data_IF_888160100291
#
_entry.id   IF_888160100291
#
_cell.length_a   1.000
_cell.length_b   1.000
_cell.length_c   1.000
_cell.angle_alpha   90.00
_cell.angle_beta   90.00
_cell.angle_gamma   90.00
#
_symmetry.space_group_name_H-M   'P 1'
#
loop_
_entity.id
_entity.type
_entity.pdbx_description
1 polymer ?
#
# COMPACT_ATOMS: atom_id res chain seq x y z
N UNK A 1 33.04 -16.87 44.82
CA UNK A 1 33.74 -17.73 42.72
C UNK A 1 32.18 -18.42 42.38
N UNK A 2 31.44 -19.19 42.94
CA UNK A 2 30.17 -20.32 42.65
C UNK A 2 28.56 -19.00 42.52
N UNK A 3 28.86 -18.25 43.39
CA UNK A 3 27.77 -17.22 42.95
C UNK A 3 28.19 -16.06 42.47
N UNK A 4 28.72 -15.74 41.89
CA UNK A 4 29.26 -14.52 40.81
C UNK A 4 29.16 -15.33 39.93
N UNK A 5 29.80 -16.68 39.65
CA UNK A 5 29.83 -17.25 37.86
C UNK A 5 28.09 -17.79 38.23
N UNK A 6 27.20 -17.64 39.00
CA UNK A 6 25.95 -17.81 38.80
C UNK A 6 25.04 -16.48 38.25
N UNK A 7 25.18 -15.68 39.01
CA UNK A 7 25.02 -14.01 39.07
C UNK A 7 25.56 -13.59 37.33
N UNK A 8 26.51 -14.24 36.37
CA UNK A 8 26.77 -14.16 35.78
C UNK A 8 26.57 -14.88 34.62
N UNK A 9 25.81 -15.65 34.66
CA UNK A 9 25.30 -16.86 33.71
C UNK A 9 23.80 -16.92 33.72
N UNK A 10 23.40 -16.24 34.45
CA UNK A 10 21.62 -15.59 34.91
C UNK A 10 21.81 -14.46 34.19
N UNK A 11 22.66 -13.68 34.26
CA UNK A 11 22.67 -12.44 33.40
C UNK A 11 22.95 -12.69 32.03
N UNK A 12 23.07 -13.41 31.26
CA UNK A 12 24.23 -13.87 30.39
C UNK A 12 23.24 -14.61 29.16
N UNK A 13 21.61 -15.75 30.60
CA UNK A 13 20.67 -16.27 29.86
C UNK A 13 20.06 -14.86 29.74
N UNK A 14 19.63 -13.97 30.84
CA UNK A 14 18.55 -12.47 30.87
C UNK A 14 19.02 -11.48 29.41
N UNK A 15 20.15 -11.79 28.79
CA UNK A 15 20.89 -10.64 28.14
C UNK A 15 20.06 -11.16 26.67
N UNK A 16 19.53 -12.44 25.88
CA UNK A 16 19.02 -12.23 24.65
C UNK A 16 17.77 -12.05 24.81
N UNK A 17 17.00 -12.16 25.87
CA UNK A 17 15.26 -12.01 26.30
C UNK A 17 15.01 -10.48 26.23
N UNK A 18 16.11 -9.53 26.09
CA UNK A 18 15.62 -7.86 25.45
C UNK A 18 16.10 -7.53 24.18
N UNK A 19 16.95 -8.88 23.11
CA UNK A 19 16.89 -8.38 21.88
C UNK A 19 16.36 -8.68 20.92
N UNK A 20 14.56 -9.20 21.37
CA UNK A 20 13.94 -9.84 20.11
C UNK A 20 12.08 -9.34 20.42
N UNK A 21 12.52 -8.39 20.91
CA UNK A 21 10.95 -7.12 20.76
C UNK A 21 11.42 -6.48 19.58
N UNK A 22 10.82 -7.42 18.87
CA UNK A 22 10.19 -6.64 17.36
C UNK A 22 9.61 -5.69 17.52
N UNK A 23 9.35 -4.11 17.12
CA UNK A 23 8.61 -3.34 17.61
C UNK A 23 7.62 -3.48 16.71
N UNK A 24 6.35 -3.75 17.08
CA UNK A 24 5.34 -3.44 15.60
C UNK A 24 5.43 -2.24 15.14
N UNK A 25 5.31 -2.84 14.09
CA UNK A 25 5.40 -1.83 12.72
C UNK A 25 4.26 -0.76 12.55
N UNK A 26 4.94 0.34 12.07
CA UNK A 26 3.64 1.88 12.43
C UNK A 26 3.15 1.69 11.48
N UNK A 27 2.23 0.80 10.70
CA UNK A 27 1.47 0.93 9.86
C UNK A 27 0.56 -0.76 10.59
N UNK A 28 -0.32 -0.87 9.49
CA UNK A 28 -1.74 -2.69 9.47
C UNK A 28 -1.00 -2.82 7.57
N UNK A 29 -1.12 -4.01 7.90
CA UNK A 29 -1.00 -4.97 6.25
C UNK A 29 -2.12 -4.54 5.67
N UNK A 30 -2.06 -3.46 4.50
CA UNK A 30 -2.94 -3.27 3.53
C UNK A 30 -3.96 -4.10 3.26
N UNK A 31 -3.59 -5.15 2.54
CA UNK A 31 -4.19 -6.11 2.34
C UNK A 31 -4.30 -7.79 3.08
N UNK A 32 -5.26 -8.43 2.40
CA UNK A 32 -5.34 -9.41 3.30
C UNK A 32 -4.21 -10.13 3.83
N UNK A 33 -2.73 -10.53 3.34
CA UNK A 33 -1.71 -10.84 3.20
C UNK A 33 -0.99 -9.51 3.34
N UNK A 34 0.70 -9.71 3.36
CA UNK A 34 1.44 -9.04 3.46
C UNK A 34 2.71 -8.96 2.11
N UNK A 35 2.70 -9.85 1.62
CA UNK A 35 3.01 -10.32 0.04
C UNK A 35 1.96 -9.57 -0.98
N UNK A 36 1.71 -8.64 -0.80
CA UNK A 36 0.70 -8.07 -1.79
C UNK A 36 0.65 -6.62 -1.54
N UNK A 37 1.15 -5.66 -2.92
CA UNK A 37 0.90 -4.49 -3.23
C UNK A 37 0.58 -3.86 -4.12
N UNK A 38 1.13 -2.62 -4.48
CA UNK A 38 0.79 -1.89 -5.67
C UNK A 38 2.00 -1.05 -5.82
N UNK A 39 2.49 -1.24 -7.39
CA UNK A 39 3.16 -0.20 -8.15
C UNK A 39 3.04 0.34 -9.59
N UNK A 40 3.91 0.93 -10.32
CA UNK A 40 3.41 1.87 -11.01
C UNK A 40 3.50 3.12 -10.80
N UNK A 41 2.71 3.92 -11.36
CA UNK A 41 2.01 5.45 -11.75
C UNK A 41 2.56 6.24 -12.58
N UNK A 42 2.81 5.68 -13.89
CA UNK A 42 2.74 6.02 -15.61
C UNK A 42 1.60 7.15 -15.79
N UNK A 43 2.06 8.00 -15.57
CA UNK A 43 1.26 9.40 -15.61
C UNK A 43 0.77 10.18 -17.03
N UNK A 44 -0.28 10.19 -17.49
CA UNK A 44 -0.34 10.91 -19.14
C UNK A 44 -1.25 11.63 -18.24
N UNK A 45 -0.75 13.26 -18.23
CA UNK A 45 -2.32 14.16 -18.78
C UNK A 45 -2.96 14.19 -20.02
N UNK A 46 -4.43 14.09 -19.70
CA UNK A 46 -5.34 14.40 -20.62
C UNK A 46 -5.86 15.52 -21.22
N UNK A 47 -5.37 16.70 -20.60
CA UNK A 47 -6.06 18.06 -20.73
C UNK A 47 -6.23 18.57 -22.20
N UNK A 48 -6.18 20.09 -22.14
CA UNK A 48 -6.45 21.12 -23.23
C UNK A 48 -4.95 20.42 -24.24
N UNK A 49 -5.75 20.36 -25.29
CA UNK A 49 -4.48 19.55 -26.33
C UNK A 49 -4.02 18.48 -26.48
N UNK A 50 -4.54 17.63 -25.57
CA UNK A 50 -3.79 16.03 -25.55
C UNK A 50 -3.83 15.37 -26.71
N UNK A 51 -2.39 14.60 -26.80
CA UNK A 51 -2.39 14.69 -28.11
C UNK A 51 -1.64 12.63 -28.00
N UNK A 52 -1.44 12.39 -29.13
CA UNK A 52 -1.10 10.66 -28.86
C UNK A 52 0.75 10.89 -27.74
N UNK A 53 0.20 10.04 -27.14
CA UNK A 53 1.48 9.75 -25.79
C UNK A 53 1.84 8.66 -25.33
N UNK A 54 3.14 8.06 -25.14
CA UNK A 54 3.45 7.48 -24.77
C UNK A 54 4.75 6.92 -23.59
N UNK A 55 4.94 6.66 -22.75
CA UNK A 55 5.66 6.62 -21.93
C UNK A 55 6.56 5.52 -21.23
N UNK A 56 7.36 5.43 -21.24
CA UNK A 56 8.09 4.00 -20.58
C UNK A 56 8.91 4.38 -19.35
N UNK A 57 9.05 3.34 -18.55
CA UNK A 57 9.87 3.60 -16.98
C UNK A 57 10.57 2.16 -16.60
N UNK A 58 11.80 2.02 -15.88
CA UNK A 58 11.89 1.12 -15.65
C UNK A 58 11.55 0.80 -14.26
N UNK A 59 11.25 -0.60 -13.65
CA UNK A 59 10.15 -0.71 -12.23
C UNK A 59 10.99 -0.04 -11.62
N UNK A 60 12.37 -0.20 -11.24
CA UNK A 60 13.41 0.71 -10.11
C UNK A 60 13.17 1.64 -10.25
N UNK A 61 13.02 2.53 -11.29
CA UNK A 61 12.63 3.91 -11.69
C UNK A 61 10.99 4.90 -11.25
N UNK A 62 10.32 3.49 -10.55
CA UNK A 62 9.06 3.99 -10.40
C UNK A 62 8.96 4.58 -9.00
N UNK A 63 8.00 5.91 -8.97
CA UNK A 63 7.19 6.54 -7.91
C UNK A 63 6.60 5.83 -6.70
N UNK A 64 6.51 6.27 -5.85
CA UNK A 64 5.92 6.04 -4.60
C UNK A 64 4.59 6.00 -4.97
N UNK A 65 3.50 5.31 -4.52
CA UNK A 65 2.23 4.64 -5.02
C UNK A 65 1.39 5.51 -3.31
N UNK A 66 0.97 6.48 -3.31
CA UNK A 66 0.57 6.84 -2.17
C UNK A 66 -1.71 6.63 -2.65
N UNK A 67 -1.93 5.64 -1.93
CA UNK A 67 -3.84 6.15 -1.89
C UNK A 67 -4.37 6.45 -0.64
N UNK A 68 -5.45 7.22 -0.85
CA UNK A 68 -5.83 8.17 0.54
C UNK A 68 -7.27 7.86 0.23
N UNK A 69 -8.39 7.23 1.09
CA UNK A 69 -9.28 7.41 1.32
C UNK A 69 -10.24 8.52 2.26
N UNK A 70 -10.68 9.64 1.76
CA UNK A 70 -11.13 11.06 2.25
C UNK A 70 -12.55 11.26 1.66
N UNK A 71 -12.96 12.58 2.75
CA UNK A 71 -13.87 12.79 2.34
C UNK A 71 -14.47 14.24 2.30
N UNK A 72 -14.91 14.95 1.62
CA UNK A 72 -15.48 16.50 1.33
C UNK A 72 -15.57 17.03 3.23
N UNK A 73 -16.39 16.01 3.92
CA UNK A 73 -16.97 16.44 5.41
C UNK A 73 -15.81 16.20 5.87
N UNK A 74 -14.96 15.74 6.09
CA UNK A 74 -13.83 14.65 6.57
C UNK A 74 -12.56 15.51 7.23
N UNK A 75 -12.98 16.28 8.33
CA UNK A 75 -12.06 17.57 9.15
C UNK A 75 -10.80 16.81 9.02
N UNK A 76 -10.78 15.44 9.76
CA UNK A 76 -9.65 14.86 10.34
C UNK A 76 -8.90 14.34 9.17
N UNK A 77 -9.80 14.46 8.05
CA UNK A 77 -8.39 13.83 6.52
C UNK A 77 -7.75 15.09 6.43
N UNK A 78 -8.12 16.48 6.72
CA UNK A 78 -7.13 17.56 6.12
C UNK A 78 -5.64 17.51 7.09
N UNK A 79 -6.16 16.80 7.94
CA UNK A 79 -4.87 16.65 9.16
C UNK A 79 -3.99 15.20 8.57
N UNK A 80 -4.34 14.33 8.03
CA UNK A 80 -4.02 13.35 7.71
C UNK A 80 -2.77 13.46 6.17
N UNK A 81 -3.60 14.11 5.65
CA UNK A 81 -3.39 14.78 4.23
C UNK A 81 -2.19 15.78 4.24
N UNK A 82 -2.54 16.75 5.01
CA UNK A 82 -0.90 17.58 5.73
C UNK A 82 0.13 16.88 5.54
N UNK A 83 -0.28 16.06 6.74
CA UNK A 83 1.00 15.25 7.35
C UNK A 83 1.50 14.55 6.11
N UNK A 84 0.96 13.62 5.12
CA UNK A 84 1.48 13.23 4.10
C UNK A 84 2.20 13.90 3.15
N UNK A 85 1.71 15.26 2.84
CA UNK A 85 2.07 16.16 1.70
C UNK A 85 3.24 17.00 2.57
N UNK A 86 3.65 17.19 4.00
CA UNK A 86 4.84 17.37 4.11
C UNK A 86 6.30 16.45 4.00
N UNK A 87 5.65 15.31 4.37
CA UNK A 87 6.77 14.20 4.13
C UNK A 87 7.08 13.53 2.26
N UNK A 88 5.72 14.07 1.28
CA UNK A 88 6.14 13.61 0.10
C UNK A 88 6.73 15.02 -0.64
N UNK A 89 7.04 15.83 0.70
CA UNK A 89 7.76 16.87 -0.18
C UNK A 89 9.34 16.20 -0.64
N UNK A 90 9.63 16.70 -2.54
CA UNK A 90 10.65 16.34 -2.59
C UNK A 90 10.67 15.00 -2.79
N UNK A 91 10.12 14.05 -2.48
CA UNK A 91 9.95 12.43 -3.06
C UNK A 91 9.26 12.53 -4.15
N UNK A 92 9.46 11.55 -5.08
CA UNK A 92 8.71 10.96 -6.21
C UNK A 92 7.51 10.13 -5.80
N UNK A 93 6.48 10.87 -5.60
CA UNK A 93 5.57 9.71 -5.71
C UNK A 93 3.75 10.49 -6.11
N UNK A 94 3.28 9.45 -6.47
CA UNK A 94 1.73 9.70 -7.33
C UNK A 94 0.73 9.41 -6.09
N UNK A 95 0.18 10.47 -5.72
CA UNK A 95 -0.99 10.53 -5.00
C UNK A 95 -2.20 10.20 -5.71
N UNK A 96 -3.36 9.46 -5.33
CA UNK A 96 -4.93 9.08 -5.61
C UNK A 96 -5.89 9.22 -4.44
N UNK A 97 -6.22 10.06 -4.51
CA UNK A 97 -7.38 10.46 -3.50
C UNK A 97 -9.22 10.13 -3.96
N UNK A 98 -9.18 8.62 -2.81
CA UNK A 98 -10.58 8.33 -3.03
C UNK A 98 -11.56 8.61 -2.23
N UNK A 99 -12.02 9.33 -3.15
CA UNK A 99 -13.71 9.92 -1.85
C UNK A 99 -14.77 9.17 -1.89
N UNK A 100 -15.46 9.59 -0.73
CA UNK A 100 -16.16 8.55 -0.47
C UNK A 100 -17.78 8.84 -1.33
N UNK A 101 -18.17 7.26 -1.98
CA UNK A 101 -19.45 7.51 -2.56
C UNK A 101 -20.70 7.14 -2.46
N UNK A 102 -20.46 5.50 -1.96
CA UNK A 102 -21.57 4.44 -1.62
C UNK A 102 -21.95 5.07 -0.24
N UNK A 103 -23.34 5.22 -0.44
CA UNK A 103 -24.51 5.59 0.71
C UNK A 103 -23.70 6.42 1.56
N UNK A 104 -23.34 7.90 0.10
CA UNK A 104 -22.91 9.23 0.69
C UNK A 104 -24.11 10.07 0.10
N UNK A 105 -23.83 11.32 0.26
CA UNK A 105 -24.90 12.46 -0.32
C UNK A 105 -23.79 13.46 -0.20
N UNK A 106 -22.98 13.96 0.59
CA UNK A 106 -22.41 15.31 0.93
C UNK A 106 -20.72 15.21 -0.05
N UNK A 107 -20.50 14.12 -0.39
CA UNK A 107 -19.13 14.24 -1.16
C UNK A 107 -19.65 13.83 -2.99
N UNK A 108 -19.18 14.87 -3.59
CA UNK A 108 -19.30 14.56 -5.10
C UNK A 108 -18.55 13.33 -5.93
N UNK A 109 -17.57 13.65 -5.48
CA UNK A 109 -16.46 13.20 -6.04
C UNK A 109 -15.70 12.05 -6.25
N UNK A 110 -16.89 10.84 -5.36
CA UNK A 110 -16.39 9.56 -5.98
C UNK A 110 -17.21 8.65 -7.44
N UNK A 111 -16.73 7.90 -7.43
CA UNK A 111 -17.82 6.88 -7.94
C UNK A 111 -18.09 5.26 -7.69
N UNK A 112 -18.91 4.37 -8.27
CA UNK A 112 -19.10 3.14 -7.99
C UNK A 112 -17.86 2.48 -8.05
N UNK A 113 -16.94 2.76 -9.19
CA UNK A 113 -15.50 2.23 -9.91
C UNK A 113 -14.45 2.25 -8.78
N UNK A 114 -14.70 3.66 -8.27
CA UNK A 114 -13.38 3.91 -7.08
C UNK A 114 -13.82 2.94 -5.94
N UNK A 115 -14.95 2.91 -5.25
CA UNK A 115 -15.66 2.44 -4.31
C UNK A 115 -14.73 0.78 -4.37
N UNK A 116 -15.65 0.31 -5.72
CA UNK A 116 -15.22 -1.03 -6.02
C UNK A 116 -14.36 -0.99 -5.88
N UNK A 117 -13.08 -0.67 -6.33
CA UNK A 117 -11.71 -0.79 -6.47
C UNK A 117 -11.03 -1.04 -5.00
N UNK A 118 -11.28 0.08 -4.23
CA UNK A 118 -11.07 0.74 -2.97
C UNK A 118 -11.58 -0.44 -2.18
N UNK A 119 -12.76 -0.98 -1.91
CA UNK A 119 -13.45 -2.13 -1.13
C UNK A 119 -12.61 -3.41 -0.88
N UNK A 120 -12.15 -4.03 -2.54
CA UNK A 120 -11.91 -5.09 -3.41
C UNK A 120 -10.57 -5.35 -2.92
N UNK A 121 -9.67 -4.06 -2.43
CA UNK A 121 -8.21 -4.34 -2.68
C UNK A 121 -8.11 -4.04 -0.83
N UNK A 122 -8.30 -2.95 -0.10
CA UNK A 122 -8.10 -2.66 1.08
C UNK A 122 -9.48 -2.89 2.40
N UNK A 123 -10.73 -3.47 1.34
CA UNK A 123 -12.24 -3.11 2.35
C UNK A 123 -11.98 -4.07 3.63
N UNK A 124 -11.29 -5.64 3.32
CA UNK A 124 -10.81 -6.71 4.27
C UNK A 124 -10.11 -6.23 5.74
N UNK A 125 -9.23 -5.51 5.29
CA UNK A 125 -7.94 -5.37 6.43
C UNK A 125 -8.76 -4.20 6.91
N UNK A 126 -9.45 -2.62 6.14
CA UNK A 126 -9.98 -1.95 7.03
C UNK A 126 -10.49 -1.95 7.73
N UNK A 127 -11.57 -3.05 7.74
CA UNK A 127 -12.76 -3.64 8.24
C UNK A 127 -12.34 -4.39 9.31
N UNK A 128 -10.77 -5.38 9.33
CA UNK A 128 -10.24 -6.12 10.45
C UNK A 128 -9.65 -5.04 11.70
N UNK A 129 -9.24 -3.60 10.89
CA UNK A 129 -8.53 -2.91 12.24
C UNK A 129 -9.45 -1.92 12.35
N UNK A 130 -10.21 -1.06 11.68
CA UNK A 130 -10.97 0.23 11.92
C UNK A 130 -12.71 -0.21 11.93
N UNK A 131 -13.13 -1.61 11.73
CA UNK A 131 -14.20 -1.98 11.84
C UNK A 131 -15.17 -1.76 10.79
N UNK A 132 -14.77 -1.18 9.55
CA UNK A 132 -15.43 -0.73 8.17
C UNK A 132 -14.51 -1.17 6.74
N UNK A 133 -15.33 -1.07 5.85
CA UNK A 133 -14.11 -1.36 4.99
C UNK A 133 -13.73 -0.26 4.31
N UNK A 134 -14.37 0.96 4.64
CA UNK A 134 -14.57 2.41 3.54
C UNK A 134 -14.25 3.61 4.95
N UNK A 135 -13.07 3.55 5.62
CA UNK A 135 -12.94 4.59 6.65
C UNK A 135 -12.48 5.58 6.52
N UNK A 136 -12.71 6.67 6.34
CA UNK A 136 -12.13 8.23 6.21
C UNK A 136 -11.64 9.07 8.08
N UNK A 137 -10.31 9.05 7.67
CA UNK A 137 -9.48 8.72 6.24
C UNK A 137 -8.42 7.79 6.65
N UNK A 138 -7.91 6.98 5.48
CA UNK A 138 -6.94 5.57 5.51
C UNK A 138 -5.90 5.64 4.85
N UNK A 139 -4.75 6.13 4.46
CA UNK A 139 -3.44 6.13 3.71
C UNK A 139 -3.10 5.04 3.67
N UNK A 140 -2.68 4.72 2.13
CA UNK A 140 -1.77 3.62 1.83
C UNK A 140 -0.69 4.03 1.05
N UNK A 141 0.39 3.23 1.42
CA UNK A 141 1.64 3.49 0.47
C UNK A 141 1.84 1.93 -0.13
N UNK A 142 2.23 2.31 -1.03
CA UNK A 142 2.93 1.31 -2.31
C UNK A 142 1.73 -0.19 -2.20
N UNK A 143 0.39 0.18 -1.56
CA UNK A 143 -0.42 -0.83 -1.64
C UNK A 143 -0.60 -1.72 -0.33
N UNK A 144 0.62 -1.74 0.39
CA UNK A 144 0.98 -2.24 1.31
C UNK A 144 1.36 -1.69 2.86
N UNK A 145 1.06 -0.41 2.77
CA UNK A 145 1.08 -0.32 4.20
C UNK A 145 -0.06 0.97 4.35
N UNK A 146 -0.79 0.37 5.34
CA UNK A 146 -1.98 1.06 5.98
C UNK A 146 -1.94 1.85 7.42
N UNK A 147 -2.56 2.74 6.95
CA UNK A 147 -2.47 4.32 8.06
C UNK A 147 -3.81 4.67 8.28
N UNK A 148 -4.73 4.32 9.60
CA UNK A 148 -6.32 4.37 9.70
C UNK A 148 -6.38 5.67 10.36
N UNK A 149 -7.20 6.87 10.28
CA UNK A 149 -7.31 7.82 11.12
C UNK A 149 -6.41 8.84 11.10
N UNK A 150 -6.20 10.04 11.82
CA UNK A 150 -5.62 10.98 12.00
C UNK A 150 -4.73 10.85 13.55
N UNK A 151 -4.72 9.70 13.93
CA UNK A 151 -3.95 9.54 15.14
C UNK A 151 -2.38 8.62 14.60
N UNK A 152 -1.49 9.29 15.13
CA UNK A 152 -0.31 8.05 15.17
C UNK A 152 -0.04 6.76 16.01
N UNK A 153 0.39 6.10 15.35
CA UNK A 153 0.71 4.47 15.53
C UNK A 153 2.35 5.21 16.72
N UNK A 154 2.98 6.15 16.07
CA UNK A 154 4.31 6.38 16.62
C UNK A 154 4.43 7.89 17.29
N UNK A 155 5.64 8.63 16.84
CA UNK A 155 5.70 9.85 17.66
C UNK A 155 4.40 10.98 16.94
N UNK A 156 4.67 10.66 15.69
CA UNK A 156 4.21 11.61 14.81
C UNK A 156 3.15 11.27 13.55
N UNK A 157 2.41 11.31 12.76
CA UNK A 157 1.38 11.01 12.15
C UNK A 157 2.93 11.44 10.75
N UNK A 158 3.37 12.46 10.86
CA UNK A 158 5.03 12.37 9.60
C UNK A 158 5.82 11.41 9.92
N UNK A 159 6.32 11.10 11.37
CA UNK A 159 7.18 10.00 11.36
C UNK A 159 6.80 8.65 10.81
N UNK A 160 5.43 8.64 11.07
CA UNK A 160 4.73 7.11 10.87
C UNK A 160 4.55 6.75 9.05
N UNK A 161 4.52 8.26 8.46
CA UNK A 161 4.70 8.10 7.37
C UNK A 161 6.22 8.25 6.24
N UNK A 162 6.93 8.79 7.14
CA UNK A 162 8.35 8.94 6.94
C UNK A 162 8.78 7.39 6.89
N UNK A 163 8.47 6.58 7.88
CA UNK A 163 8.93 4.90 8.07
C UNK A 163 8.62 4.19 6.96
N UNK A 164 7.62 4.73 6.61
CA UNK A 164 6.58 4.24 6.08
C UNK A 164 6.93 3.79 3.83
N UNK A 165 7.04 4.91 3.75
CA UNK A 165 7.84 5.60 2.85
C UNK A 165 9.13 4.89 2.59
N UNK A 166 10.01 5.58 3.47
CA UNK A 166 11.59 4.41 3.56
C UNK A 166 11.26 2.84 3.19
N UNK A 167 10.29 2.35 3.50
CA UNK A 167 10.66 1.12 2.83
C UNK A 167 10.13 0.64 1.65
N UNK A 168 9.51 1.59 0.59
CA UNK A 168 9.72 1.16 -0.50
C UNK A 168 8.63 0.06 -0.98
N UNK A 169 8.64 -0.06 -2.39
CA UNK A 169 7.46 -1.77 -2.77
C UNK A 169 8.77 -2.56 -1.79
N UNK A 170 7.30 -3.50 -1.93
CA UNK A 170 8.25 -5.02 -1.44
C UNK A 170 8.26 -5.98 -2.47
N UNK A 171 7.58 -5.19 -3.71
CA UNK A 171 6.86 -6.37 -4.96
C UNK A 171 8.58 -6.89 -5.27
N UNK A 172 8.52 -8.57 -6.14
CA UNK A 172 9.27 -8.98 -6.64
C UNK A 172 9.80 -9.63 -7.67
N UNK A 173 10.34 -7.77 -8.26
CA UNK A 173 10.64 -7.53 -9.26
C UNK A 173 12.24 -6.96 -9.04
N UNK A 174 12.84 -7.10 -9.97
CA UNK A 174 13.81 -6.33 -10.04
C UNK A 174 14.20 -5.47 -11.21
N UNK A 175 14.06 -5.35 -12.45
CA UNK A 175 14.28 -4.44 -12.98
C UNK A 175 12.45 -5.00 -14.04
N UNK A 176 12.85 -4.48 -15.77
CA UNK A 176 12.17 -4.16 -16.70
C UNK A 176 11.58 -3.15 -16.64
N UNK A 177 11.25 -2.72 -18.08
CA UNK A 177 10.12 -1.47 -18.56
C UNK A 177 8.80 -1.89 -18.36
N UNK A 178 8.13 -0.90 -18.14
CA UNK A 178 6.40 -0.74 -18.25
C UNK A 178 6.01 -0.06 -19.46
N UNK A 179 5.41 -0.06 -20.12
CA UNK A 179 4.76 0.77 -21.35
C UNK A 179 3.28 1.45 -20.94
N UNK A 180 2.94 2.15 -21.41
CA UNK A 180 1.82 3.05 -21.15
C UNK A 180 1.50 4.17 -22.40
N UNK A 181 0.71 4.10 -22.68
CA UNK A 181 0.36 5.20 -23.85
C UNK A 181 -1.39 5.29 -24.30
N UNK A 182 -1.39 6.56 -24.37
CA UNK A 182 -2.60 7.10 -25.33
C UNK A 182 -2.63 7.18 -26.37
N UNK A 183 -3.57 7.24 -27.58
CA UNK A 183 -3.84 7.42 -28.94
C UNK A 183 -5.17 8.21 -29.22
N UNK A 184 -5.40 9.33 -29.80
CA UNK A 184 -7.17 9.73 -30.35
C UNK A 184 -7.21 9.37 -31.38
N UNK A 185 -8.03 8.71 -31.71
CA UNK A 185 -8.94 8.45 -32.95
C UNK A 185 -10.53 8.87 -32.94
N UNK A 186 -10.54 10.13 -33.14
CA UNK A 186 -11.82 10.64 -33.67
C UNK A 186 -12.50 11.52 -32.07
N UNK A 187 -13.56 10.92 -31.31
CA UNK A 187 -14.09 10.89 -29.98
C UNK A 187 -13.76 10.45 -29.12
N UNK A 188 -12.26 9.11 -29.53
CA UNK A 188 -12.28 8.14 -28.61
C UNK A 188 -10.94 8.00 -28.20
N UNK A 189 -10.70 8.02 -27.12
CA UNK A 189 -9.39 7.58 -26.63
C UNK A 189 -8.75 6.17 -26.05
N UNK A 190 -8.14 5.36 -26.87
CA UNK A 190 -7.52 4.34 -27.04
C UNK A 190 -5.92 4.17 -25.95
N UNK A 191 -6.01 3.59 -25.02
CA UNK A 191 -4.75 3.33 -23.88
C UNK A 191 -4.71 1.79 -24.28
N UNK A 192 -2.98 1.98 -24.18
CA UNK A 192 -2.38 0.79 -24.32
C UNK A 192 -1.39 0.91 -23.29
N UNK A 193 -0.98 -0.88 -22.84
CA UNK A 193 -0.15 -0.78 -21.65
C UNK A 193 0.79 -2.51 -22.36
N UNK A 194 1.92 -2.22 -21.45
CA UNK A 194 2.36 -3.49 -21.16
C UNK A 194 3.20 -3.90 -20.24
N UNK A 195 3.21 -4.99 -19.32
CA UNK A 195 4.15 -5.24 -18.26
C UNK A 195 5.02 -6.56 -18.91
N UNK A 196 5.09 -7.17 -20.20
CA UNK A 196 5.95 -8.20 -20.70
C UNK A 196 7.59 -7.96 -20.56
N UNK A 197 8.53 -7.10 -19.99
CA UNK A 197 9.61 -6.85 -20.00
C UNK A 197 9.93 -6.92 -18.41
N UNK A 198 8.96 -7.56 -17.55
CA UNK A 198 9.00 -7.14 -16.17
C UNK A 198 9.80 -8.14 -15.49
N UNK A 199 10.96 -7.87 -14.85
CA UNK A 199 11.70 -9.28 -14.46
C UNK A 199 11.58 -9.51 -13.13
N UNK A 200 11.37 -10.82 -12.75
CA UNK A 200 11.31 -11.51 -11.14
C UNK A 200 12.50 -11.17 -10.54
N UNK A 201 12.45 -11.22 -9.59
CA UNK A 201 13.62 -11.18 -8.17
C UNK A 201 14.53 -12.98 -8.56
N UNK A 202 13.81 -13.37 -8.63
CA UNK A 202 13.94 -15.23 -8.68
C UNK A 202 14.28 -15.44 -9.72
N UNK A 203 15.40 -16.74 -10.03
CA UNK A 203 15.93 -17.69 -11.47
C UNK A 203 14.83 -18.98 -11.00
N UNK A 204 14.92 -19.33 -10.33
CA UNK A 204 14.33 -20.86 -10.50
C UNK A 204 13.32 -21.22 -9.00
N UNK A 205 12.00 -21.68 -9.67
CA UNK A 205 10.92 -21.79 -7.96
C UNK A 205 10.20 -20.28 -8.64
N UNK A 206 10.24 -19.34 -8.61
CA UNK A 206 9.24 -18.47 -8.46
C UNK A 206 8.12 -18.59 -7.77
N UNK A 207 7.82 -18.01 -6.49
CA UNK A 207 6.47 -18.27 -5.87
C UNK A 207 5.33 -17.93 -7.36
N UNK A 208 4.15 -18.34 -7.34
CA UNK A 208 3.47 -17.91 -8.20
C UNK A 208 2.72 -16.44 -7.81
N UNK A 209 2.62 -15.96 -8.71
CA UNK A 209 2.29 -14.52 -8.52
C UNK A 209 1.23 -13.85 -9.83
N UNK A 210 0.51 -13.51 -8.92
CA UNK A 210 -1.05 -12.47 -9.81
C UNK A 210 -0.51 -10.67 -10.35
N UNK A 211 -0.52 -10.41 -10.99
CA UNK A 211 -0.43 -9.14 -11.11
C UNK A 211 -2.31 -8.79 -12.05
N UNK A 212 -2.54 -7.28 -11.44
CA UNK A 212 -3.69 -6.68 -11.91
C UNK A 212 -3.46 -5.29 -12.25
N UNK A 213 -3.30 -5.11 -13.90
CA UNK A 213 -3.06 -3.65 -14.39
C UNK A 213 -4.73 -3.09 -13.74
N UNK A 214 -4.41 -1.48 -13.76
CA UNK A 214 -5.50 -0.56 -13.21
C UNK A 214 -5.74 0.67 -14.62
N UNK A 215 -6.48 1.72 -15.20
CA UNK A 215 -6.46 2.39 -15.63
C UNK A 215 -7.51 3.45 -14.34
N UNK A 216 -6.35 4.31 -13.96
CA UNK A 216 -7.06 5.23 -13.06
C UNK A 216 -7.14 7.05 -13.28
N UNK A 217 -8.24 7.51 -13.45
CA UNK A 217 -8.50 8.71 -13.86
C UNK A 217 -8.17 9.92 -12.98
N UNK A 218 -7.83 10.45 -12.79
CA UNK A 218 -7.37 11.24 -11.54
C UNK A 218 -7.50 13.19 -11.92
N UNK A 219 -8.28 13.43 -11.44
CA UNK A 219 -8.21 15.09 -11.87
C UNK A 219 -6.88 15.83 -10.69
N UNK A 220 -6.32 17.05 -11.31
CA UNK A 220 -5.31 17.11 -10.38
C UNK A 220 -5.86 18.19 -9.49
N UNK A 221 -6.79 19.32 -9.53
CA UNK A 221 -7.36 19.73 -8.17
C UNK A 221 -9.15 20.25 -8.80
N UNK A 222 -9.99 19.87 -7.97
CA UNK A 222 -11.54 19.70 -7.78
C UNK A 222 -11.56 21.03 -6.72
N UNK A 223 -12.14 22.06 -7.29
CA UNK A 223 -13.04 23.56 -6.34
C UNK A 223 -14.47 22.96 -5.94
N UNK A 224 -14.66 23.03 -4.82
CA UNK A 224 -15.65 22.59 -4.14
C UNK A 224 -15.93 22.86 -2.96
N UNK A 225 -16.50 24.64 -2.58
CA UNK A 225 -16.65 25.44 -1.32
C UNK A 225 -17.54 25.04 -0.48
N UNK A 226 -18.55 23.90 -1.01
CA UNK A 226 -19.87 23.10 -0.07
C UNK A 226 -19.30 22.12 0.85
N UNK A 227 -17.88 21.87 0.66
CA UNK A 227 -17.08 20.95 1.67
C UNK A 227 -16.97 21.27 3.15
N UNK A 228 -17.66 20.21 3.99
CA UNK A 228 -17.38 20.97 5.33
C UNK A 228 -16.24 21.19 6.19
N UNK A 229 -15.10 20.59 5.41
CA UNK A 229 -13.40 20.26 5.83
C UNK A 229 -12.77 21.56 5.92
N UNK A 230 -13.03 22.37 4.88
CA UNK A 230 -12.86 24.02 4.46
C UNK A 230 -11.60 23.95 3.79
N UNK A 231 -11.36 22.93 3.34
CA UNK A 231 -9.87 22.24 1.70
C UNK A 231 -10.54 23.73 0.58
N UNK A 232 -11.94 23.75 0.40
CA UNK A 232 -12.17 24.52 -0.90
C UNK A 232 -12.08 23.46 -2.42
N UNK A 233 -10.43 23.54 -1.99
CA UNK A 233 -9.61 22.80 -3.31
C UNK A 233 -8.91 21.22 -2.91
N UNK A 234 -9.79 20.19 -3.70
CA UNK A 234 -9.18 19.35 -3.57
C UNK A 234 -8.51 18.43 -4.39
N UNK A 235 -7.27 18.07 -3.84
CA UNK A 235 -6.10 17.49 -4.97
C UNK A 235 -6.39 16.27 -5.25
N UNK A 236 -6.20 15.71 -6.26
CA UNK A 236 -5.85 13.94 -6.85
C UNK A 236 -6.85 13.07 -6.96
N UNK A 237 -8.10 13.88 -7.21
CA UNK A 237 -9.28 13.33 -6.73
C UNK A 237 -9.28 12.12 -7.92
N UNK A 238 -9.57 10.99 -7.11
CA UNK A 238 -9.95 10.19 -8.67
C UNK A 238 -11.31 9.48 -8.76
N UNK A 239 -11.47 9.94 -9.94
CA UNK A 239 -13.13 10.06 -10.97
C UNK A 239 -13.39 8.41 -10.95
N UNK A 240 -12.56 7.75 -12.03
CA UNK A 240 -12.70 6.45 -12.50
C UNK A 240 -11.69 5.58 -12.28
N UNK A 241 -12.34 4.26 -11.78
CA UNK A 241 -10.50 2.89 -11.97
C UNK A 241 -11.48 2.26 -12.59
N UNK A 242 -10.40 1.60 -13.38
CA UNK A 242 -11.25 0.29 -15.01
C UNK A 242 -9.70 -0.82 -14.58
N UNK A 243 -10.06 -2.27 -14.01
CA UNK A 243 -9.59 -3.21 -14.74
C UNK A 243 -9.04 -3.72 -15.84
N UNK A 244 -7.52 -4.02 -15.60
CA UNK A 244 -7.40 -4.43 -16.96
C UNK A 244 -7.33 -5.85 -17.49
N UNK A 245 -7.80 -6.19 -18.30
CA UNK A 245 -7.83 -8.06 -18.43
C UNK A 245 -6.58 -8.33 -18.92
N UNK A 246 -5.25 -7.88 -18.69
CA UNK A 246 -4.60 -8.70 -19.00
C UNK A 246 -3.13 -7.65 -18.72
N UNK A 247 -1.53 -8.53 -18.61
CA UNK A 247 -0.84 -7.77 -18.33
C UNK A 247 -0.24 -6.98 -19.73
N UNK A 248 -0.64 -7.19 -20.90
CA UNK A 248 -0.48 -6.24 -21.91
C UNK A 248 -1.62 -5.85 -22.58
N UNK A 249 -1.82 -4.86 -23.51
CA UNK A 249 -3.17 -4.77 -24.15
C UNK A 249 -3.49 -3.23 -24.41
N UNK A 250 -4.64 -3.13 -25.34
CA UNK A 250 -5.55 -1.92 -25.43
C UNK A 250 -6.58 -2.00 -24.60
N UNK A 251 -7.41 -0.70 -24.52
CA UNK A 251 -8.73 -0.56 -24.31
C UNK A 251 -9.09 0.73 -24.68
N UNK A 252 -10.02 0.85 -25.70
CA UNK A 252 -10.74 2.29 -25.61
C UNK A 252 -11.77 2.45 -25.02
N UNK A 253 -11.85 3.64 -24.24
CA UNK A 253 -12.19 3.81 -23.55
C UNK A 253 -12.82 5.63 -23.33
N UNK A 254 -13.99 6.04 -22.73
CA UNK A 254 -14.61 7.72 -22.96
C UNK A 254 -13.57 7.88 -21.31
N UNK A 255 -13.04 8.98 -21.64
CA UNK A 255 -12.59 9.93 -20.72
C UNK A 255 -13.48 10.37 -19.65
N UNK A 256 -13.41 10.48 -17.98
CA UNK A 256 -14.52 11.14 -17.69
C UNK A 256 -14.40 12.58 -17.44
N UNK A 257 -15.30 13.52 -17.75
CA UNK A 257 -14.87 14.95 -17.56
C UNK A 257 -14.71 15.02 -15.63
N UNK A 258 -13.45 16.15 -16.28
CA UNK A 258 -13.14 16.28 -14.83
C UNK A 258 -14.38 17.69 -13.93
N UNK A 259 -14.21 17.28 -12.26
CA UNK A 259 -15.21 18.31 -11.55
C UNK A 259 -15.25 19.62 -12.35
N UNK A 260 -14.01 20.40 -12.58
CA UNK A 260 -13.94 21.74 -13.04
C UNK A 260 -12.71 21.59 -14.16
N UNK A 261 -12.03 22.75 -14.64
CA UNK A 261 -10.77 22.95 -15.25
C UNK A 261 -10.92 22.13 -16.53
N UNK A 262 -9.55 21.10 -16.72
CA UNK A 262 -9.28 20.57 -17.73
C UNK A 262 -7.68 19.91 -17.45
N UNK A 263 -7.87 19.40 -15.98
CA UNK A 263 -6.27 18.76 -15.39
C UNK A 263 -6.44 17.58 -15.22
N UNK A 264 -7.43 16.58 -15.89
CA UNK A 264 -7.70 15.18 -16.00
C UNK A 264 -6.04 14.38 -16.49
N UNK A 265 -5.80 13.33 -15.09
CA UNK A 265 -4.75 12.30 -15.68
C UNK A 265 -4.81 11.47 -15.86
N UNK A 266 -4.53 10.18 -16.92
CA UNK A 266 -4.84 8.88 -16.58
C UNK A 266 -3.33 8.55 -15.57
N UNK A 267 -3.84 7.50 -15.17
CA UNK A 267 -2.62 6.56 -14.27
C UNK A 267 -2.61 5.22 -14.46
N UNK A 268 -1.42 4.48 -14.98
CA UNK A 268 -1.46 3.13 -14.92
C UNK A 268 -0.63 2.35 -13.85
N UNK A 269 -1.28 1.23 -13.17
CA UNK A 269 -1.19 0.78 -11.94
C UNK A 269 -1.30 -0.24 -11.96
N UNK A 270 -0.49 -1.27 -10.84
CA UNK A 270 -0.15 -2.41 -11.13
C UNK A 270 -0.33 -2.92 -9.58
N UNK A 271 -1.70 -4.02 -9.31
CA UNK A 271 -1.62 -4.41 -8.42
C UNK A 271 -0.64 -5.64 -8.77
N UNK A 272 -0.12 -5.99 -7.45
CA UNK A 272 0.87 -7.63 -7.01
C UNK A 272 0.05 -8.34 -6.16
N UNK A 273 0.36 -9.88 -6.08
CA UNK A 273 0.45 -10.94 -4.99
C UNK A 273 0.89 -11.59 -4.95
N UNK A 274 1.44 -12.36 -4.22
CA UNK A 274 1.65 -13.60 -4.06
C UNK A 274 0.98 -15.21 -4.03
N UNK A 275 0.50 -15.90 -4.77
CA UNK A 275 -0.95 -16.55 -4.73
C UNK A 275 0.12 -17.75 -3.64
N UNK A 276 -0.15 -17.98 -2.60
CA UNK A 276 -0.24 -18.99 -1.35
C UNK A 276 -1.17 -20.18 -1.69
N UNK A 277 -0.59 -21.36 -1.89
CA UNK A 277 -1.16 -22.94 -2.04
C UNK A 277 -1.91 -23.43 -0.90
N UNK A 278 -2.72 -22.87 -0.13
CA UNK A 278 -3.50 -23.15 1.19
C UNK A 278 -3.11 -24.59 1.31
N UNK A 279 -3.21 -25.71 0.61
CA UNK A 279 -2.88 -26.92 0.60
C UNK A 279 -1.57 -27.24 1.06
N UNK A 280 -0.35 -26.41 0.98
CA UNK A 280 0.92 -26.59 1.07
C UNK A 280 1.32 -26.09 2.65
N UNK A 281 0.77 -25.70 3.47
CA UNK A 281 0.86 -24.49 4.61
C UNK A 281 0.88 -24.85 5.68
N UNK A 282 1.40 -26.28 6.25
CA UNK A 282 0.76 -26.59 7.95
C UNK A 282 1.27 -25.09 8.64
N UNK A 283 0.23 -24.22 9.22
CA UNK A 283 0.68 -23.41 9.99
C UNK A 283 2.27 -23.38 10.74
N UNK A 284 3.30 -22.05 10.39
CA UNK A 284 4.22 -22.81 11.19
C UNK A 284 4.18 -21.91 12.57
N UNK A 285 4.44 -23.08 13.39
CA UNK A 285 4.30 -23.09 14.35
C UNK A 285 5.32 -21.84 15.24
N UNK A 286 5.20 -21.12 16.37
CA UNK A 286 5.72 -19.96 16.64
C UNK A 286 7.01 -20.50 16.88
N UNK A 287 8.40 -20.17 16.10
CA UNK A 287 9.83 -20.59 16.85
C UNK A 287 10.07 -20.25 18.08
N UNK A 288 9.29 -19.21 18.81
CA UNK A 288 10.13 -19.06 20.28
C UNK A 288 9.54 -20.13 20.84
N UNK A 289 8.72 -21.20 21.14
CA UNK A 289 7.74 -22.33 21.66
C UNK A 289 8.90 -23.56 21.78
N UNK A 290 9.81 -23.67 20.95
CA UNK A 290 10.62 -24.99 20.59
C UNK A 290 12.05 -24.57 21.28
N UNK A 291 12.61 -23.32 21.35
CA UNK A 291 14.20 -22.96 22.06
C UNK A 291 14.13 -23.43 23.49
N UNK A 292 12.92 -22.56 23.86
CA UNK A 292 12.36 -22.64 25.54
C UNK A 292 12.09 -23.75 25.91
N UNK A 293 11.40 -24.85 25.44
CA UNK A 293 10.95 -26.45 26.00
C UNK A 293 12.13 -27.03 25.70
N UNK A 294 13.48 -26.80 24.70
CA UNK A 294 14.45 -27.64 24.48
C UNK A 294 15.76 -27.34 25.53
N UNK A 295 15.75 -25.68 26.15
CA UNK A 295 16.68 -25.35 27.26
C UNK A 295 16.36 -26.05 28.71
N UNK A 296 15.13 -26.19 28.98
CA UNK A 296 13.99 -26.38 29.73
C UNK A 296 14.76 -27.86 30.31
N UNK A 297 14.48 -29.18 28.79
CA UNK A 297 14.83 -30.42 29.43
C UNK A 297 16.08 -30.51 29.57
N UNK A 298 17.14 -29.47 29.00
CA UNK A 298 18.79 -29.44 29.21
C UNK A 298 18.95 -29.27 30.44
N UNK A 299 18.13 -29.01 31.46
CA UNK A 299 18.07 -28.29 32.85
C UNK A 299 17.72 -29.77 33.58
N UNK A 300 16.94 -30.71 33.54
CA UNK A 300 17.01 -31.68 34.28
C UNK A 300 17.35 -32.61 34.56
N UNK A 301 18.73 -33.01 34.14
CA UNK A 301 19.83 -34.05 34.73
C UNK A 301 20.70 -33.33 35.97
N UNK A 302 20.73 -31.73 36.40
CA UNK A 302 21.70 -31.23 37.39
C UNK A 302 21.05 -31.12 38.74
N UNK A 303 19.62 -31.30 38.72
CA UNK A 303 18.97 -31.62 40.07
C UNK A 303 18.89 -32.79 40.77
N UNK A 304 19.41 -33.64 40.58
CA UNK A 304 19.28 -34.95 41.15
C UNK A 304 20.55 -35.31 41.63
N UNK A 305 21.25 -34.60 42.27
CA UNK A 305 23.08 -35.01 42.29
C UNK A 305 23.33 -34.53 43.60
N UNK A 306 22.28 -33.51 44.58
CA UNK A 306 22.83 -32.86 45.79
C UNK A 306 21.60 -33.43 46.94
N UNK A 307 21.12 -35.05 46.96
CA UNK A 307 20.70 -34.79 48.06
C UNK A 307 21.39 -37.26 48.18
N UNK A 308 22.23 -36.46 48.47
CA UNK A 308 22.73 -37.68 49.40
C UNK A 308 24.31 -37.26 50.02
N UNK A 309 24.22 -36.76 50.95
CA UNK A 309 25.50 -36.88 52.51
C UNK A 309 25.33 -35.33 53.40
#
# INVERSE_FOLDING_TARGET
MRTILALALTALLLAPIAASAESEPLWEVARKQADAGTFGGLTIALGEGASDTSISMQYNDMPSIVEVYTATWCSNCVTSEHAMEEVLSGIDAVQIHYHRHFFEIEDPFGSNSTEERWEAVYGESSTAVGGGPRLAPTSIIDGERMHIGSSPKGESLIDDYTWSMAVGSTAWFVGGAIEFGVSFEAEAATFSWSLDDLVFSCADDCPEQQTTAWLMFVEDSAHFSEGSNNLEDYLHVLHEAIALDSDSGSLSVDVPTAWDGDDMKAILLVDWKIVHDEARNPNPLPAAGLSTLLSLLAAVPVARHLRED
#
